data_IF_308905941173
#
_entry.id   IF_308905941173
#
_cell.length_a   1.000
_cell.length_b   1.000
_cell.length_c   1.000
_cell.angle_alpha   90.00
_cell.angle_beta   90.00
_cell.angle_gamma   90.00
#
_symmetry.space_group_name_H-M   'P 1'
#
loop_
_entity.id
_entity.type
_entity.pdbx_description
1 polymer ?
#
# COMPACT_ATOMS: atom_id res chain seq x y z
N UNK A 1 -14.27 45.68 74.39
CA UNK A 1 -13.89 45.08 75.20
C UNK A 1 -13.26 43.98 75.46
N UNK A 2 -11.90 43.40 75.39
CA UNK A 2 -11.51 42.08 74.96
C UNK A 2 -10.85 42.58 76.65
N UNK A 3 -11.03 40.95 77.37
CA UNK A 3 -11.16 40.59 78.86
C UNK A 3 -9.27 39.97 78.82
N UNK A 4 -7.88 40.28 78.90
CA UNK A 4 -6.94 39.37 78.71
C UNK A 4 -6.52 39.81 80.06
N UNK A 5 -6.18 37.75 80.72
CA UNK A 5 -5.47 37.50 81.30
C UNK A 5 -4.40 37.28 81.07
N UNK A 6 -3.36 37.32 82.07
CA UNK A 6 -1.61 37.01 81.71
C UNK A 6 -1.32 35.85 82.61
N UNK A 7 -1.31 34.92 82.49
CA UNK A 7 -0.72 33.74 83.42
C UNK A 7 0.20 32.94 82.59
N UNK A 8 1.16 32.29 83.59
CA UNK A 8 2.04 31.70 82.59
C UNK A 8 3.24 32.44 81.63
N UNK A 9 3.04 32.86 81.51
CA UNK A 9 3.87 34.18 80.23
C UNK A 9 2.82 34.44 78.99
N UNK A 10 1.47 33.57 79.33
CA UNK A 10 0.86 33.61 77.57
C UNK A 10 -0.57 34.55 78.22
N UNK A 11 -0.40 35.60 77.39
CA UNK A 11 -1.63 36.33 77.05
C UNK A 11 -3.07 35.71 76.50
N UNK A 12 -3.93 35.15 77.63
CA UNK A 12 -5.19 34.66 77.37
C UNK A 12 -6.35 35.62 77.22
N UNK A 13 -6.96 36.32 75.94
CA UNK A 13 -7.84 37.24 75.74
C UNK A 13 -9.04 36.30 75.24
N UNK A 14 -10.01 37.02 76.16
CA UNK A 14 -11.44 36.68 76.01
C UNK A 14 -12.52 37.75 75.59
N UNK A 15 -13.61 37.35 74.27
CA UNK A 15 -14.36 38.63 73.87
C UNK A 15 -14.91 38.70 75.21
N UNK A 16 -16.00 39.48 75.15
CA UNK A 16 -16.98 39.73 76.46
C UNK A 16 -18.34 38.48 76.17
N UNK A 17 -18.54 37.65 74.95
CA UNK A 17 -19.18 36.63 74.81
C UNK A 17 -18.71 35.21 74.81
N UNK A 18 -16.88 35.46 76.18
CA UNK A 18 -16.85 34.30 76.26
C UNK A 18 -16.07 33.84 75.54
N UNK A 19 -15.98 34.12 74.49
CA UNK A 19 -15.15 33.24 72.84
C UNK A 19 -13.42 33.36 73.46
N UNK A 20 -12.38 32.40 73.27
CA UNK A 20 -11.19 32.91 73.28
C UNK A 20 -10.85 33.38 72.30
N UNK A 21 -9.83 34.32 72.14
CA UNK A 21 -9.59 35.11 71.05
C UNK A 21 -7.72 34.60 70.90
N UNK A 22 -7.03 33.86 69.82
CA UNK A 22 -5.52 33.85 70.10
C UNK A 22 -5.73 34.74 69.21
N UNK A 23 -3.83 34.83 69.03
CA UNK A 23 -3.23 35.38 67.80
C UNK A 23 -2.27 35.20 67.28
N UNK A 24 -1.61 35.49 66.53
CA UNK A 24 -0.46 34.85 65.57
C UNK A 24 0.66 35.71 66.08
N UNK A 25 2.26 35.16 66.11
CA UNK A 25 3.32 36.15 66.25
C UNK A 25 3.48 37.76 65.92
N UNK A 26 2.51 38.05 64.88
CA UNK A 26 2.81 38.78 64.37
C UNK A 26 1.27 40.30 65.13
N UNK A 27 0.82 39.17 66.50
CA UNK A 27 -0.21 39.70 66.84
C UNK A 27 -1.95 39.94 66.17
N UNK A 28 -1.73 39.04 64.65
CA UNK A 28 -3.28 39.03 64.07
C UNK A 28 -4.13 38.01 64.74
N UNK A 29 -5.10 38.05 65.14
CA UNK A 29 -6.46 36.77 65.28
C UNK A 29 -6.91 36.13 63.84
N UNK A 30 -7.05 34.67 64.12
CA UNK A 30 -7.84 34.04 63.00
C UNK A 30 -9.21 34.72 62.27
N UNK A 31 -8.43 34.68 60.90
CA UNK A 31 -9.73 35.27 60.39
C UNK A 31 -11.10 34.63 60.46
N UNK A 32 -12.18 35.17 60.83
CA UNK A 32 -13.72 33.99 60.42
C UNK A 32 -14.36 35.46 59.90
N UNK A 33 -14.82 34.88 58.52
CA UNK A 33 -15.90 35.91 57.74
C UNK A 33 -17.50 34.78 57.30
N UNK A 34 -18.38 35.91 57.49
CA UNK A 34 -19.68 35.30 56.91
C UNK A 34 -19.67 35.92 55.74
N UNK A 35 -20.39 35.05 54.52
CA UNK A 35 -19.95 35.06 53.25
C UNK A 35 -21.66 35.48 52.74
N UNK A 36 -21.70 36.81 52.35
CA UNK A 36 -23.28 36.84 51.85
C UNK A 36 -22.95 37.10 50.17
N UNK A 37 -24.53 36.71 49.89
CA UNK A 37 -24.99 37.01 48.21
C UNK A 37 -26.37 38.24 47.90
N UNK A 38 -25.92 38.91 47.48
CA UNK A 38 -26.97 39.81 47.49
C UNK A 38 -28.03 39.22 46.10
N UNK A 39 -29.09 38.78 46.98
CA UNK A 39 -30.03 38.16 46.09
C UNK A 39 -31.55 38.98 46.04
N UNK A 40 -32.42 38.81 45.02
CA UNK A 40 -33.40 39.93 45.08
C UNK A 40 -34.74 38.28 45.26
N UNK A 41 -35.31 38.44 46.41
CA UNK A 41 -36.40 38.01 47.04
C UNK A 41 -37.74 38.09 45.82
N UNK A 42 -38.99 37.06 45.79
CA UNK A 42 -39.60 36.69 45.28
C UNK A 42 -40.62 38.00 45.07
N UNK A 43 -40.60 39.44 45.75
CA UNK A 43 -40.85 40.19 46.22
C UNK A 43 -40.36 41.51 45.69
N UNK A 44 -39.52 41.25 44.65
CA UNK A 44 -38.63 42.29 43.90
C UNK A 44 -37.35 42.90 44.77
N UNK A 45 -37.43 42.61 46.17
CA UNK A 45 -37.05 43.37 47.30
C UNK A 45 -35.50 42.76 47.08
N UNK A 46 -34.06 43.49 46.99
CA UNK A 46 -32.76 43.38 47.04
C UNK A 46 -32.18 42.97 48.78
N UNK A 47 -31.80 41.28 49.25
CA UNK A 47 -31.37 41.64 50.51
C UNK A 47 -29.92 40.91 50.39
N UNK A 48 -29.20 41.17 51.41
CA UNK A 48 -27.82 40.22 51.63
C UNK A 48 -28.34 39.64 52.45
N UNK A 49 -27.94 37.76 51.93
CA UNK A 49 -28.71 36.55 52.27
C UNK A 49 -26.93 36.12 52.87
N UNK A 50 -26.90 35.60 54.08
CA UNK A 50 -25.83 34.19 54.12
C UNK A 50 -25.92 33.03 53.38
N UNK A 51 -24.45 32.89 53.09
CA UNK A 51 -24.57 31.68 52.00
C UNK A 51 -23.28 30.97 52.65
N UNK A 52 -22.66 31.25 53.41
CA UNK A 52 -21.69 30.21 53.95
C UNK A 52 -20.69 31.32 55.12
N UNK A 53 -19.53 30.36 55.47
CA UNK A 53 -18.44 31.43 56.29
C UNK A 53 -17.79 30.81 56.16
N UNK A 54 -16.29 31.45 56.72
CA UNK A 54 -15.05 30.97 56.21
C UNK A 54 -14.04 31.19 57.82
N UNK A 55 -14.03 30.04 58.23
CA UNK A 55 -13.01 29.62 59.61
C UNK A 55 -12.21 28.76 59.72
N UNK A 56 -11.14 29.05 58.54
CA UNK A 56 -9.58 28.46 58.19
C UNK A 56 -10.09 27.67 57.08
N UNK A 57 -11.43 27.00 56.70
CA UNK A 57 -11.95 26.18 55.76
C UNK A 57 -12.74 27.06 55.09
N UNK A 58 -13.19 26.88 53.77
CA UNK A 58 -14.45 27.41 53.08
C UNK A 58 -15.45 26.20 53.52
N UNK A 59 -16.66 27.00 53.81
CA UNK A 59 -18.00 25.86 54.19
C UNK A 59 -19.41 27.47 53.51
N UNK A 60 -19.90 26.74 51.89
CA UNK A 60 -20.19 27.14 51.05
C UNK A 60 -21.71 26.06 50.90
N UNK A 61 -22.92 26.76 51.34
CA UNK A 61 -24.21 26.32 51.04
C UNK A 61 -24.98 26.34 49.68
N UNK A 62 -24.98 25.78 48.89
CA UNK A 62 -24.40 25.59 47.28
C UNK A 62 -26.28 26.10 47.22
N UNK A 63 -27.01 25.34 47.66
CA UNK A 63 -28.35 25.35 47.57
C UNK A 63 -29.28 26.80 47.76
N UNK A 64 -28.32 27.63 48.80
CA UNK A 64 -28.76 29.12 49.46
C UNK A 64 -28.47 29.72 48.02
N UNK A 65 -27.66 29.40 47.52
CA UNK A 65 -27.30 30.76 46.06
C UNK A 65 -28.13 30.47 44.79
N UNK A 66 -28.06 32.01 44.74
CA UNK A 66 -29.60 32.49 43.64
C UNK A 66 -28.53 32.93 41.95
N UNK A 67 -28.87 32.41 40.94
CA UNK A 67 -27.91 33.10 40.17
C UNK A 67 -29.21 33.64 39.14
N UNK A 68 -28.59 34.68 38.18
CA UNK A 68 -29.64 35.27 37.60
C UNK A 68 -30.47 34.30 36.03
N UNK A 69 -29.37 33.26 35.83
CA UNK A 69 -29.50 32.91 34.59
C UNK A 69 -30.68 31.45 35.33
N UNK A 70 -31.54 31.02 36.42
CA UNK A 70 -32.07 30.61 37.24
C UNK A 70 -31.64 28.90 37.15
N UNK A 71 -30.69 28.73 36.98
CA UNK A 71 -30.11 27.41 37.05
C UNK A 71 -29.15 27.52 38.31
N UNK A 72 -29.20 26.81 39.48
CA UNK A 72 -28.02 26.45 40.28
C UNK A 72 -27.08 26.38 40.61
N UNK A 73 -26.34 26.03 39.25
CA UNK A 73 -25.04 25.44 38.63
C UNK A 73 -24.71 27.03 38.92
N UNK A 74 -23.19 27.15 39.82
CA UNK A 74 -22.29 28.04 39.54
C UNK A 74 -21.78 28.26 38.30
N UNK A 75 -21.82 29.48 37.63
CA UNK A 75 -21.46 30.13 36.68
C UNK A 75 -19.83 30.02 36.31
N UNK A 76 -19.88 29.24 35.02
CA UNK A 76 -18.10 28.83 34.54
C UNK A 76 -17.22 30.50 34.22
N UNK A 77 -16.38 30.68 34.85
CA UNK A 77 -15.86 31.64 34.56
C UNK A 77 -14.69 31.67 33.78
N UNK A 78 -14.29 30.78 32.77
CA UNK A 78 -13.88 30.14 31.70
C UNK A 78 -13.55 31.00 30.59
N UNK A 79 -12.68 31.46 29.85
CA UNK A 79 -12.34 32.46 28.56
C UNK A 79 -12.15 31.54 27.46
N UNK A 80 -11.82 29.91 27.52
CA UNK A 80 -12.05 29.33 25.81
C UNK A 80 -12.41 28.08 26.60
N UNK A 81 -13.51 27.44 26.01
CA UNK A 81 -13.80 25.59 26.47
C UNK A 81 -12.77 25.17 26.19
N UNK A 82 -13.04 23.68 26.90
CA UNK A 82 -12.27 22.52 26.29
C UNK A 82 -12.10 22.40 24.87
N UNK A 83 -10.70 22.14 24.20
CA UNK A 83 -11.04 21.61 22.57
C UNK A 83 -11.66 20.21 22.63
N UNK A 84 -11.88 19.79 21.74
CA UNK A 84 -12.79 18.66 20.72
C UNK A 84 -11.69 17.82 20.94
N UNK A 85 -11.61 16.33 20.85
CA UNK A 85 -10.80 15.14 20.33
C UNK A 85 -9.91 15.61 19.40
N UNK A 86 -8.74 15.82 19.01
CA UNK A 86 -8.50 16.15 17.73
C UNK A 86 -7.57 17.30 17.40
N UNK A 87 -8.14 18.19 18.43
CA UNK A 87 -7.91 19.62 18.48
C UNK A 87 -6.97 19.84 19.40
N UNK A 88 -5.59 20.62 19.13
CA UNK A 88 -4.30 21.02 20.11
C UNK A 88 -5.12 22.54 20.58
N UNK A 89 -4.41 22.83 21.91
CA UNK A 89 -4.98 24.38 22.68
C UNK A 89 -3.43 24.96 21.91
N UNK A 90 -4.07 26.42 21.37
CA UNK A 90 -3.38 27.01 20.94
C UNK A 90 -3.39 28.72 21.45
N UNK A 91 -2.58 28.70 22.63
CA UNK A 91 -2.50 29.43 23.27
C UNK A 91 -2.08 31.19 23.08
N UNK A 92 -3.46 32.26 23.47
CA UNK A 92 -3.40 33.23 23.14
C UNK A 92 -2.69 34.05 23.94
N UNK A 93 -1.13 34.95 22.63
CA UNK A 93 -0.13 35.97 23.18
C UNK A 93 -0.85 36.58 24.01
N UNK A 94 -0.38 36.33 25.41
CA UNK A 94 -0.21 37.66 26.26
C UNK A 94 -1.55 37.12 27.54
N UNK A 95 -1.73 36.13 27.08
CA UNK A 95 -3.12 35.33 28.02
C UNK A 95 -3.67 34.22 28.13
N UNK A 96 -2.28 33.75 29.19
CA UNK A 96 -2.46 32.64 29.63
C UNK A 96 -3.94 31.75 29.33
N UNK A 97 -4.95 32.17 30.13
CA UNK A 97 -5.99 31.36 30.56
C UNK A 97 -6.93 31.20 29.53
N UNK A 98 -6.56 31.84 27.84
CA UNK A 98 -7.33 31.62 26.66
C UNK A 98 -6.37 30.77 25.86
N UNK A 99 -7.35 30.32 25.11
CA UNK A 99 -6.83 29.32 23.69
C UNK A 99 -7.88 29.32 22.25
N UNK A 100 -7.02 28.94 21.24
CA UNK A 100 -7.91 28.38 20.36
C UNK A 100 -8.01 27.27 20.22
N UNK A 101 -8.95 26.50 19.95
CA UNK A 101 -8.89 24.81 19.59
C UNK A 101 -8.27 24.78 17.68
N UNK A 102 -6.98 23.84 17.65
CA UNK A 102 -6.54 23.61 16.21
C UNK A 102 -6.55 22.30 15.84
N UNK A 103 -7.67 22.20 14.68
CA UNK A 103 -7.21 20.75 14.61
C UNK A 103 -6.18 20.14 14.00
N UNK A 104 -5.91 19.44 14.62
CA UNK A 104 -4.73 18.40 13.68
C UNK A 104 -5.02 17.84 12.19
N UNK A 105 -3.81 18.16 11.49
CA UNK A 105 -4.70 18.35 9.59
C UNK A 105 -3.73 16.86 9.32
N UNK A 106 -4.42 16.53 8.34
CA UNK A 106 -3.37 15.77 7.44
C UNK A 106 -3.32 14.49 8.10
N UNK A 107 -1.78 13.74 8.09
CA UNK A 107 -1.39 12.97 9.47
C UNK A 107 -0.97 13.25 10.54
N UNK A 108 -1.01 14.49 10.93
CA UNK A 108 -0.84 14.91 12.49
C UNK A 108 -2.19 14.13 13.17
N UNK A 109 -1.74 13.48 14.30
CA UNK A 109 -2.43 13.18 15.43
C UNK A 109 -2.50 13.91 17.05
N UNK A 110 -3.31 14.32 17.48
CA UNK A 110 -3.02 14.80 19.08
C UNK A 110 -2.41 13.75 19.93
N UNK A 111 -0.83 14.23 20.16
CA UNK A 111 0.02 13.70 21.13
C UNK A 111 -0.27 14.26 22.84
N UNK A 112 -0.50 15.69 22.65
CA UNK A 112 -1.07 16.39 23.53
C UNK A 112 -1.96 17.40 23.69
N UNK A 113 -2.04 18.04 24.64
CA UNK A 113 -3.59 18.82 24.56
C UNK A 113 -2.57 20.04 23.88
N UNK A 114 -1.61 20.17 23.62
CA UNK A 114 -1.09 21.83 23.30
C UNK A 114 -0.02 21.40 21.79
N UNK A 115 -0.03 20.16 21.71
CA UNK A 115 0.93 19.09 20.17
C UNK A 115 0.19 18.72 19.85
N UNK A 116 0.40 18.52 18.19
CA UNK A 116 -0.10 17.55 17.17
C UNK A 116 1.64 17.16 16.71
N UNK A 117 1.70 16.06 16.10
CA UNK A 117 2.65 15.04 15.72
C UNK A 117 2.41 14.10 14.92
N UNK A 118 3.59 14.11 13.80
CA UNK A 118 3.02 12.98 12.22
C UNK A 118 3.15 11.80 13.12
N UNK A 119 2.43 11.21 12.39
CA UNK A 119 2.18 9.28 12.61
C UNK A 119 3.38 9.10 12.11
N UNK A 120 3.80 8.10 11.99
CA UNK A 120 4.57 6.93 11.54
C UNK A 120 4.40 7.07 9.92
N UNK A 121 5.20 6.33 9.46
CA UNK A 121 5.12 6.11 7.58
C UNK A 121 4.30 5.18 7.31
N UNK A 122 3.98 4.01 8.43
CA UNK A 122 3.27 2.80 7.99
C UNK A 122 1.54 3.43 8.63
N UNK A 123 1.30 4.53 9.37
CA UNK A 123 0.33 4.33 9.63
C UNK A 123 -0.45 5.73 9.29
N UNK A 124 -1.59 5.90 9.68
CA UNK A 124 -2.36 7.21 9.96
C UNK A 124 -3.45 7.41 10.96
N UNK A 125 -3.68 8.89 11.03
CA UNK A 125 -4.48 9.03 12.24
C UNK A 125 -5.80 8.08 12.42
N UNK A 126 -6.17 8.31 13.40
CA UNK A 126 -7.36 7.18 13.56
C UNK A 126 -8.60 8.63 13.43
N UNK A 127 -9.79 7.93 13.14
CA UNK A 127 -10.90 9.34 12.75
C UNK A 127 -11.35 10.29 13.75
N UNK A 128 -10.21 10.04 15.19
CA UNK A 128 -10.44 10.85 15.97
C UNK A 128 -9.35 12.06 16.13
N UNK A 129 -8.14 11.74 15.56
CA UNK A 129 -7.18 12.35 15.32
C UNK A 129 -5.95 11.91 16.74
N UNK A 130 -6.57 11.54 17.60
CA UNK A 130 -5.93 11.51 19.21
C UNK A 130 -4.84 10.13 18.70
N UNK A 131 -4.63 9.00 17.70
CA UNK A 131 -3.85 8.46 17.74
C UNK A 131 -3.50 8.05 16.38
N UNK A 132 -2.95 7.11 16.22
CA UNK A 132 -2.23 6.24 14.90
C UNK A 132 -2.44 4.93 15.24
N UNK A 133 -3.12 5.13 13.56
CA UNK A 133 -3.45 3.31 13.02
C UNK A 133 -2.70 2.87 12.17
N UNK A 134 -2.73 1.68 11.87
CA UNK A 134 -1.89 1.06 10.56
C UNK A 134 -2.86 1.42 9.15
N UNK A 135 -2.24 1.68 8.02
CA UNK A 135 -2.67 2.07 6.85
C UNK A 135 -3.22 0.50 6.50
N UNK A 136 -4.05 0.24 6.08
CA UNK A 136 -4.97 -1.04 5.66
C UNK A 136 -4.21 -1.19 4.27
N UNK A 137 -3.95 -2.09 3.98
CA UNK A 137 -2.98 -3.12 2.71
C UNK A 137 -4.57 -3.46 1.96
N UNK A 138 -4.23 -2.85 1.01
CA UNK A 138 -4.71 -3.72 -0.39
C UNK A 138 -4.45 -4.21 -1.03
N UNK A 139 -4.69 -5.23 -1.77
CA UNK A 139 -4.48 -6.77 -2.82
C UNK A 139 -5.30 -6.57 -3.47
N UNK A 140 -5.41 -7.05 -4.98
CA UNK A 140 -5.91 -7.47 -6.26
C UNK A 140 -6.90 -8.56 -5.75
N UNK A 141 -8.28 -8.45 -5.34
CA UNK A 141 -9.26 -9.61 -5.27
C UNK A 141 -9.50 -9.79 -6.53
N UNK A 142 -9.83 -11.69 -6.58
CA UNK A 142 -10.28 -12.65 -7.59
C UNK A 142 -11.99 -11.64 -8.01
N UNK A 143 -12.26 -11.26 -7.54
CA UNK A 143 -13.88 -10.75 -7.34
C UNK A 143 -13.45 -9.50 -8.20
N UNK A 144 -12.57 -8.84 -8.48
CA UNK A 144 -12.10 -7.74 -8.77
C UNK A 144 -11.98 -7.84 -10.86
N UNK A 145 -12.93 -6.80 -11.29
CA UNK A 145 -13.25 -6.58 -12.91
C UNK A 145 -12.20 -7.24 -13.25
N UNK A 146 -11.21 -6.34 -13.18
CA UNK A 146 -9.71 -6.48 -13.64
C UNK A 146 -9.03 -7.64 -13.46
N UNK A 147 -9.59 -8.34 -12.48
CA UNK A 147 -8.75 -9.83 -12.18
C UNK A 147 -9.44 -10.66 -12.75
N UNK A 148 -11.04 -10.42 -13.34
CA UNK A 148 -11.68 -11.99 -13.87
C UNK A 148 -11.80 -11.98 -15.40
N UNK A 149 -11.28 -10.67 -15.74
CA UNK A 149 -11.29 -10.43 -17.48
C UNK A 149 -9.67 -11.27 -17.73
N UNK A 150 -8.53 -10.73 -17.35
CA UNK A 150 -7.60 -11.73 -17.50
C UNK A 150 -7.61 -13.35 -17.16
N UNK A 151 -8.08 -13.69 -16.23
CA UNK A 151 -8.20 -15.07 -16.00
C UNK A 151 -9.17 -15.61 -16.84
N UNK A 152 -9.78 -15.19 -16.97
CA UNK A 152 -11.17 -15.91 -17.91
C UNK A 152 -10.38 -16.11 -19.24
N UNK A 153 -9.66 -15.09 -19.76
CA UNK A 153 -8.87 -15.49 -21.32
C UNK A 153 -8.10 -16.54 -21.51
N UNK A 154 -7.50 -16.77 -19.75
CA UNK A 154 -6.28 -17.47 -19.79
C UNK A 154 -6.93 -18.92 -19.59
N UNK A 155 -8.06 -18.82 -18.91
CA UNK A 155 -8.72 -20.42 -18.47
C UNK A 155 -9.16 -20.74 -20.43
N UNK A 156 -10.00 -19.59 -21.18
CA UNK A 156 -10.24 -20.16 -22.26
C UNK A 156 -8.65 -20.67 -23.17
N UNK A 157 -7.98 -20.06 -23.22
CA UNK A 157 -6.17 -19.98 -23.57
C UNK A 157 -6.02 -21.08 -23.54
N UNK A 158 -5.56 -21.56 -21.97
CA UNK A 158 -5.28 -23.44 -21.35
C UNK A 158 -6.11 -24.28 -22.11
N UNK A 159 -7.97 -24.08 -22.34
CA UNK A 159 -8.40 -24.89 -22.74
C UNK A 159 -8.51 -25.22 -23.90
N UNK A 160 -8.22 -24.15 -24.77
CA UNK A 160 -7.77 -24.12 -26.50
C UNK A 160 -6.18 -24.29 -26.86
N UNK A 161 -5.52 -24.46 -25.69
CA UNK A 161 -3.69 -25.06 -25.70
C UNK A 161 -4.00 -26.09 -25.78
N UNK A 162 -4.74 -26.80 -24.41
CA UNK A 162 -4.25 -28.22 -24.24
C UNK A 162 -5.68 -29.00 -25.00
N UNK A 163 -6.89 -28.72 -26.16
CA UNK A 163 -6.90 -29.49 -27.22
C UNK A 163 -6.22 -29.52 -27.97
N UNK A 164 -5.66 -28.43 -28.78
CA UNK A 164 -4.85 -28.31 -29.60
C UNK A 164 -3.16 -29.67 -28.66
N UNK A 165 -2.81 -29.24 -27.93
CA UNK A 165 -1.89 -30.60 -27.85
C UNK A 165 -2.41 -32.10 -27.47
N UNK A 166 -3.95 -32.36 -27.29
CA UNK A 166 -4.77 -33.54 -27.01
C UNK A 166 -4.46 -34.05 -28.53
N UNK A 167 -4.50 -33.47 -29.75
CA UNK A 167 -4.89 -32.92 -31.13
C UNK A 167 -3.18 -33.59 -31.54
N UNK A 168 -2.63 -32.99 -31.25
CA UNK A 168 -1.09 -33.12 -31.86
C UNK A 168 -0.78 -34.96 -31.33
N UNK A 169 -1.09 -35.07 -29.93
CA UNK A 169 -0.73 -36.41 -29.38
C UNK A 169 -1.62 -37.48 -30.17
N UNK A 170 -2.59 -37.35 -30.55
CA UNK A 170 -3.48 -38.30 -30.65
C UNK A 170 -3.10 -38.59 -32.53
N UNK A 171 -2.59 -37.53 -32.92
CA UNK A 171 -2.30 -37.54 -34.40
C UNK A 171 -0.72 -37.92 -35.16
N UNK A 172 0.08 -37.60 -33.36
CA UNK A 172 1.40 -37.30 -33.75
C UNK A 172 1.89 -38.43 -34.66
N UNK A 173 1.44 -39.10 -35.66
CA UNK A 173 2.16 -40.33 -36.61
C UNK A 173 2.24 -39.85 -38.37
N UNK A 174 0.83 -38.35 -38.09
CA UNK A 174 0.34 -38.36 -39.07
C UNK A 174 1.49 -36.98 -39.99
N UNK A 175 1.83 -37.53 -41.55
CA UNK A 175 2.68 -36.98 -42.38
C UNK A 175 2.63 -35.64 -42.08
N UNK A 176 2.06 -34.82 -41.83
CA UNK A 176 1.67 -33.37 -41.53
C UNK A 176 2.53 -32.79 -40.37
N UNK A 177 2.32 -33.11 -39.50
CA UNK A 177 2.48 -33.18 -37.95
C UNK A 177 4.44 -33.46 -37.81
N UNK A 178 4.64 -34.84 -38.41
CA UNK A 178 5.63 -35.66 -38.55
C UNK A 178 6.80 -34.49 -39.59
N UNK A 179 6.07 -33.64 -40.40
CA UNK A 179 7.05 -32.57 -41.46
C UNK A 179 6.94 -31.51 -40.58
N UNK A 180 6.29 -30.76 -39.93
CA UNK A 180 6.40 -29.68 -39.19
C UNK A 180 8.04 -29.85 -37.92
N UNK A 181 8.25 -30.99 -37.41
CA UNK A 181 8.75 -31.04 -36.61
C UNK A 181 7.66 -31.51 -35.11
N UNK A 182 7.70 -32.80 -34.67
CA UNK A 182 7.20 -32.95 -33.35
C UNK A 182 7.67 -32.04 -32.46
N UNK A 183 8.91 -32.58 -31.67
CA UNK A 183 9.22 -31.92 -30.57
C UNK A 183 9.23 -30.67 -30.49
N UNK A 184 9.20 -29.74 -31.29
CA UNK A 184 9.33 -28.50 -31.60
C UNK A 184 8.22 -27.91 -31.30
N UNK A 185 7.32 -28.25 -32.02
CA UNK A 185 5.86 -28.00 -31.88
C UNK A 185 5.21 -28.19 -30.16
N UNK A 186 5.96 -29.50 -29.63
CA UNK A 186 5.57 -29.25 -28.32
C UNK A 186 6.07 -28.62 -27.55
N UNK A 187 7.02 -28.20 -27.76
CA UNK A 187 8.14 -27.31 -26.85
C UNK A 187 7.14 -25.74 -27.09
N UNK A 188 6.77 -25.30 -28.57
CA UNK A 188 6.23 -24.21 -28.49
C UNK A 188 4.07 -23.94 -27.62
N UNK A 189 3.54 -25.66 -27.64
CA UNK A 189 3.08 -25.70 -27.10
C UNK A 189 3.14 -25.50 -25.84
N UNK A 190 4.08 -25.72 -25.35
CA UNK A 190 3.92 -25.91 -23.50
C UNK A 190 4.55 -24.54 -23.24
N UNK A 191 5.28 -23.62 -23.94
CA UNK A 191 5.61 -21.89 -23.88
C UNK A 191 3.96 -21.73 -23.81
N UNK A 192 3.37 -21.98 -24.67
CA UNK A 192 1.81 -21.10 -24.83
C UNK A 192 0.99 -21.62 -23.78
N UNK A 193 1.23 -22.42 -23.04
CA UNK A 193 0.63 -23.07 -22.12
C UNK A 193 1.21 -22.18 -20.87
N UNK A 194 2.66 -22.15 -20.62
CA UNK A 194 3.10 -21.77 -19.69
C UNK A 194 2.91 -20.29 -19.56
N UNK A 195 2.47 -19.05 -20.95
CA UNK A 195 2.13 -18.06 -21.25
C UNK A 195 0.78 -17.84 -20.31
N UNK A 196 0.02 -18.46 -20.56
CA UNK A 196 -1.70 -18.32 -19.48
C UNK A 196 -1.45 -18.73 -18.55
N UNK A 197 -0.72 -19.52 -17.99
CA UNK A 197 -0.80 -20.10 -16.54
C UNK A 197 -0.03 -19.03 -15.88
N UNK A 198 0.77 -18.23 -16.26
CA UNK A 198 1.51 -17.18 -15.05
C UNK A 198 0.48 -16.13 -14.96
N UNK A 199 -0.80 -16.31 -15.60
CA UNK A 199 -1.80 -14.77 -14.92
C UNK A 199 -2.41 -15.70 -13.82
N UNK A 200 -2.32 -16.61 -13.32
CA UNK A 200 -2.83 -17.05 -12.18
C UNK A 200 -2.20 -16.68 -10.95
N UNK A 201 -0.54 -16.93 -10.53
CA UNK A 201 0.30 -16.40 -9.73
C UNK A 201 0.39 -15.37 -9.19
N UNK A 202 0.10 -14.09 -10.71
CA UNK A 202 0.12 -12.92 -11.48
C UNK A 202 -0.72 -12.29 -10.40
N UNK A 203 -2.23 -12.61 -10.40
CA UNK A 203 -3.52 -12.30 -9.54
C UNK A 203 -3.28 -12.91 -8.26
N UNK A 204 -2.90 -14.17 -7.87
CA UNK A 204 -2.62 -14.74 -5.95
C UNK A 204 -2.61 -13.25 -5.71
N UNK A 205 -2.42 -13.37 -4.67
CA UNK A 205 -1.88 -12.67 -3.06
C UNK A 205 -0.46 -12.93 -3.00
N UNK A 206 0.12 -11.87 -3.43
CA UNK A 206 1.85 -12.12 -2.72
C UNK A 206 1.74 -12.59 -2.08
N UNK A 207 2.56 -13.98 -1.91
CA UNK A 207 3.57 -14.43 -0.92
C UNK A 207 4.79 -15.13 -1.37
N UNK A 208 5.84 -15.35 -0.58
CA UNK A 208 7.18 -16.11 -1.22
C UNK A 208 7.01 -17.00 -2.08
N UNK A 209 6.12 -17.70 -2.01
CA UNK A 209 5.69 -18.81 -2.94
C UNK A 209 5.07 -18.24 -4.37
N UNK A 210 4.25 -17.45 -4.30
CA UNK A 210 3.53 -16.90 -5.69
C UNK A 210 4.99 -15.98 -6.27
N UNK A 211 5.59 -14.85 -5.22
CA UNK A 211 6.91 -14.38 -6.22
C UNK A 211 8.00 -15.10 -6.30
N UNK A 212 8.35 -16.14 -6.25
CA UNK A 212 8.65 -16.79 -6.85
C UNK A 212 8.50 -17.78 -7.94
N UNK A 213 7.38 -17.71 -8.15
CA UNK A 213 6.82 -18.31 -9.61
C UNK A 213 6.45 -17.16 -10.56
N UNK A 214 6.14 -16.17 -10.01
CA UNK A 214 6.12 -14.98 -10.89
C UNK A 214 7.28 -14.22 -11.73
N UNK A 215 8.16 -14.44 -10.52
CA UNK A 215 10.09 -14.67 -11.34
C UNK A 215 10.10 -15.69 -12.10
N UNK A 216 9.78 -17.20 -12.02
CA UNK A 216 10.54 -18.05 -12.79
C UNK A 216 9.79 -17.40 -13.93
N UNK A 217 8.01 -17.81 -14.52
CA UNK A 217 7.21 -17.73 -15.47
C UNK A 217 7.40 -16.94 -15.83
N UNK A 218 7.59 -15.58 -15.86
CA UNK A 218 7.47 -13.98 -16.43
C UNK A 218 8.57 -14.10 -17.87
N UNK A 219 9.77 -14.75 -17.68
CA UNK A 219 10.51 -14.60 -18.95
C UNK A 219 10.06 -16.33 -19.47
N UNK A 220 9.94 -17.19 -18.33
CA UNK A 220 10.41 -18.42 -18.93
C UNK A 220 9.14 -18.98 -20.29
N UNK A 221 7.87 -18.95 -19.93
CA UNK A 221 6.96 -19.21 -21.37
C UNK A 221 7.32 -18.50 -22.33
N UNK A 222 7.54 -17.28 -22.57
CA UNK A 222 7.73 -16.39 -23.75
C UNK A 222 9.03 -16.90 -24.31
N UNK A 223 10.56 -17.70 -23.26
CA UNK A 223 11.78 -17.65 -23.68
C UNK A 223 11.26 -19.60 -24.58
N UNK A 224 10.28 -20.26 -23.93
CA UNK A 224 9.98 -21.38 -24.84
C UNK A 224 9.13 -21.27 -25.83
N UNK A 225 8.41 -20.54 -25.99
CA UNK A 225 7.89 -19.73 -27.38
C UNK A 225 8.56 -19.65 -28.63
N UNK A 226 9.73 -18.34 -27.75
CA UNK A 226 10.49 -17.96 -28.96
C UNK A 226 11.28 -18.86 -29.18
N UNK A 227 12.20 -19.41 -28.08
CA UNK A 227 13.06 -20.23 -28.64
C UNK A 227 12.85 -21.65 -29.34
N UNK A 228 11.56 -21.94 -29.70
CA UNK A 228 11.32 -22.76 -30.51
C UNK A 228 10.88 -22.63 -31.86
N UNK A 229 10.20 -21.36 -31.79
CA UNK A 229 9.78 -20.89 -32.96
C UNK A 229 11.34 -20.33 -33.74
N UNK A 230 12.32 -19.85 -33.58
CA UNK A 230 13.89 -19.41 -33.59
C UNK A 230 14.64 -20.41 -34.35
N UNK A 231 14.32 -21.67 -33.27
CA UNK A 231 14.73 -23.06 -34.43
C UNK A 231 14.54 -23.23 -35.01
N UNK A 232 12.74 -23.52 -35.29
CA UNK A 232 12.17 -24.08 -36.58
C UNK A 232 12.35 -22.65 -37.71
N UNK A 233 12.32 -21.62 -37.63
CA UNK A 233 12.74 -20.41 -38.44
C UNK A 233 14.28 -21.00 -38.93
N UNK A 234 15.45 -21.02 -38.14
CA UNK A 234 16.34 -21.54 -38.57
C UNK A 234 16.92 -22.29 -39.53
N UNK A 235 15.86 -23.69 -38.98
CA UNK A 235 15.86 -25.10 -39.68
C UNK A 235 15.35 -24.72 -40.89
N UNK A 236 14.45 -23.87 -41.25
CA UNK A 236 13.72 -23.39 -42.27
C UNK A 236 15.14 -22.92 -43.49
N UNK A 237 15.23 -21.42 -42.79
CA UNK A 237 16.20 -20.90 -43.48
C UNK A 237 17.54 -21.40 -44.03
N UNK A 238 18.18 -22.56 -43.24
CA UNK A 238 19.17 -23.67 -43.34
C UNK A 238 19.15 -24.38 -44.59
N UNK A 239 18.07 -24.99 -44.42
CA UNK A 239 17.31 -26.18 -45.62
C UNK A 239 17.23 -25.03 -47.09
N UNK A 240 16.47 -24.13 -46.91
CA UNK A 240 16.45 -23.23 -48.31
C UNK A 240 17.88 -22.29 -48.76
N UNK A 241 18.81 -22.16 -47.71
CA UNK A 241 19.49 -21.44 -48.27
C UNK A 241 20.90 -22.33 -48.46
N UNK A 242 21.29 -23.61 -47.91
CA UNK A 242 22.31 -24.21 -48.34
C UNK A 242 21.40 -25.27 -49.80
N UNK A 243 20.00 -25.60 -49.77
CA UNK A 243 19.59 -26.17 -51.41
C UNK A 243 20.20 -24.94 -52.71
N UNK A 244 20.55 -23.79 -52.19
CA UNK A 244 20.94 -23.16 -53.29
C UNK A 244 22.06 -23.27 -53.52
N UNK A 245 22.81 -24.01 -52.72
CA UNK A 245 24.38 -23.98 -53.20
C UNK A 245 24.88 -25.13 -53.52
N UNK A 246 23.96 -26.29 -52.53
CA UNK A 246 24.51 -27.87 -52.90
C UNK A 246 23.31 -28.55 -52.07
N UNK A 247 23.34 -29.80 -52.92
CA UNK A 247 22.39 -30.48 -52.59
C UNK A 247 22.20 -31.43 -51.54
N UNK A 248 23.55 -31.32 -50.75
CA UNK A 248 23.88 -32.11 -49.43
C UNK A 248 23.47 -31.56 -48.28
N UNK A 249 22.74 -32.80 -47.27
CA UNK A 249 22.08 -32.13 -46.28
C UNK A 249 22.62 -31.12 -45.12
N UNK A 250 22.37 -30.08 -44.69
CA UNK A 250 22.57 -29.63 -43.68
C UNK A 250 23.10 -30.49 -42.43
N UNK A 251 23.75 -29.73 -41.97
CA UNK A 251 24.17 -30.83 -40.92
C UNK A 251 23.37 -29.57 -39.48
N UNK A 252 23.44 -30.60 -38.15
CA UNK A 252 22.32 -30.50 -37.11
C UNK A 252 20.60 -30.33 -37.96
N UNK A 253 20.26 -30.77 -38.68
CA UNK A 253 18.92 -30.97 -39.17
C UNK A 253 18.31 -31.61 -38.50
N UNK A 254 19.02 -33.05 -37.25
CA UNK A 254 18.37 -33.73 -36.13
C UNK A 254 17.38 -33.36 -35.42
N UNK A 255 16.17 -34.20 -34.81
CA UNK A 255 15.24 -33.75 -33.46
C UNK A 255 16.36 -33.26 -32.57
N UNK A 256 17.47 -33.91 -32.62
CA UNK A 256 18.19 -34.29 -31.41
C UNK A 256 18.39 -33.34 -30.93
N UNK A 257 19.28 -32.41 -32.57
CA UNK A 257 20.16 -31.49 -31.80
C UNK A 257 19.08 -30.01 -32.01
N UNK A 258 17.79 -30.00 -32.71
CA UNK A 258 17.24 -28.61 -32.41
C UNK A 258 16.73 -28.73 -30.88
N UNK A 259 16.18 -29.68 -30.14
CA UNK A 259 16.40 -29.58 -28.91
C UNK A 259 17.43 -29.18 -27.90
N UNK A 260 18.83 -29.82 -28.25
CA UNK A 260 19.48 -29.10 -28.01
C UNK A 260 20.02 -27.72 -27.89
N UNK A 261 19.46 -27.08 -29.36
CA UNK A 261 19.98 -25.78 -28.80
C UNK A 261 18.83 -25.15 -28.39
N UNK A 262 17.02 -25.49 -28.31
CA UNK A 262 16.37 -25.16 -28.17
C UNK A 262 16.47 -24.95 -26.42
N UNK A 263 17.41 -25.94 -25.46
CA UNK A 263 16.93 -25.86 -24.29
C UNK A 263 18.33 -25.65 -23.88
N UNK A 264 19.37 -25.06 -25.04
CA UNK A 264 20.55 -24.28 -24.59
C UNK A 264 20.05 -22.71 -24.51
N UNK A 265 19.14 -22.41 -25.43
CA UNK A 265 18.86 -20.98 -25.07
C UNK A 265 17.86 -20.89 -24.32
N UNK A 266 16.86 -22.05 -23.54
CA UNK A 266 16.00 -21.89 -22.55
C UNK A 266 16.63 -21.82 -21.18
N UNK A 267 18.16 -22.45 -20.89
CA UNK A 267 18.98 -22.52 -20.27
C UNK A 267 19.72 -21.54 -20.00
N UNK A 268 19.81 -20.59 -21.40
CA UNK A 268 20.12 -19.19 -20.50
C UNK A 268 19.41 -18.62 -19.78
N UNK A 269 17.88 -18.66 -19.93
CA UNK A 269 17.10 -17.43 -19.19
C UNK A 269 16.87 -18.44 -17.79
N UNK A 270 16.75 -19.59 -17.97
CA UNK A 270 16.64 -20.26 -16.32
C UNK A 270 17.98 -19.95 -15.39
N UNK A 271 19.07 -19.79 -16.05
CA UNK A 271 20.41 -19.56 -15.70
C UNK A 271 20.45 -18.29 -14.94
N UNK A 272 19.92 -16.83 -15.72
CA UNK A 272 19.88 -16.02 -15.50
C UNK A 272 18.83 -15.82 -14.30
N UNK A 273 17.53 -16.26 -13.70
CA UNK A 273 16.28 -16.41 -12.88
C UNK A 273 17.16 -17.58 -11.96
N UNK A 274 17.79 -18.33 -11.72
CA UNK A 274 18.57 -19.06 -10.66
C UNK A 274 19.36 -18.48 -9.79
N UNK A 275 20.86 -16.86 -10.70
CA UNK A 275 21.27 -16.69 -10.11
C UNK A 275 20.67 -15.40 -9.94
N UNK A 276 19.44 -14.94 -9.63
CA UNK A 276 19.19 -13.52 -9.31
C UNK A 276 18.29 -14.35 -8.15
N UNK A 277 17.43 -15.40 -8.01
CA UNK A 277 16.93 -16.17 -6.79
C UNK A 277 18.39 -16.25 -6.03
N UNK A 278 19.23 -16.42 -5.91
CA UNK A 278 20.67 -16.33 -5.49
C UNK A 278 21.18 -15.16 -4.74
N UNK A 279 20.97 -13.97 -4.79
CA UNK A 279 21.42 -12.41 -5.51
C UNK A 279 20.49 -11.96 -4.33
N UNK A 280 19.12 -12.14 -4.85
CA UNK A 280 18.22 -11.33 -3.89
C UNK A 280 17.13 -12.69 -3.70
N UNK A 281 16.56 -12.86 -2.39
CA UNK A 281 15.51 -13.86 -2.54
C UNK A 281 14.63 -13.42 -2.22
N UNK A 282 13.03 -14.28 -2.68
CA UNK A 282 12.06 -13.56 -3.43
C UNK A 282 11.45 -13.28 -1.81
N UNK A 283 10.97 -11.78 -1.07
CA UNK A 283 10.01 -11.40 -0.45
C UNK A 283 9.27 -10.84 -0.64
N UNK A 284 8.01 -10.36 -0.12
CA UNK A 284 6.71 -9.58 -0.16
C UNK A 284 7.56 -8.41 0.53
N UNK A 285 6.94 -7.23 -0.20
CA UNK A 285 7.46 -5.83 0.67
C UNK A 285 5.62 -5.01 0.65
N UNK A 286 5.87 -4.26 1.38
CA UNK A 286 4.01 -2.91 1.66
C UNK A 286 4.86 -2.14 0.92
N UNK A 287 4.37 -1.68 0.22
CA UNK A 287 4.30 -0.09 -0.52
C UNK A 287 3.42 0.66 -0.09
N UNK A 288 3.72 1.57 0.87
CA UNK A 288 3.16 2.77 1.45
C UNK A 288 3.51 4.14 0.06
N UNK A 289 4.30 4.16 -0.99
CA UNK A 289 4.39 5.41 -0.80
C UNK A 289 3.08 5.48 -2.70
N UNK A 290 3.05 4.59 -3.11
CA UNK A 290 2.12 5.02 -4.26
C UNK A 290 0.77 5.45 -3.77
N UNK A 291 0.04 4.74 -2.80
CA UNK A 291 -1.36 5.28 -2.61
C UNK A 291 -1.27 5.95 -1.24
N UNK A 292 -0.19 6.72 -0.59
CA UNK A 292 -0.91 7.56 0.44
C UNK A 292 -0.94 8.74 0.06
N UNK A 293 -2.00 9.39 -0.31
CA UNK A 293 -2.62 10.17 -0.84
C UNK A 293 -2.63 11.89 0.41
N UNK A 294 -3.00 12.82 0.29
CA UNK A 294 -2.86 13.40 1.02
C UNK A 294 -3.80 13.49 2.19
N UNK A 295 -5.05 12.82 1.54
CA UNK A 295 -6.05 12.40 2.96
C UNK A 295 -5.74 11.83 3.41
N UNK A 296 -5.92 11.11 4.63
CA UNK A 296 -5.39 9.80 5.27
C UNK A 296 -6.00 9.09 5.43
N UNK A 297 -7.49 9.26 5.33
CA UNK A 297 -8.60 8.58 5.47
C UNK A 297 -8.56 7.42 3.59
N UNK A 298 -8.22 7.84 2.64
CA UNK A 298 -8.06 7.53 1.42
C UNK A 298 -6.76 6.26 1.32
N UNK A 299 -5.32 7.02 2.52
CA UNK A 299 -4.69 6.02 2.25
C UNK A 299 -4.01 4.69 2.32
N UNK A 300 -3.82 3.94 1.47
CA UNK A 300 -3.81 2.24 1.30
C UNK A 300 -2.43 2.01 1.23
N UNK A 301 -2.26 0.78 1.70
CA UNK A 301 -0.65 0.40 1.21
C UNK A 301 -0.91 -0.74 0.53
N UNK A 302 0.02 -1.11 -0.82
CA UNK A 302 -0.15 -2.01 -1.52
C UNK A 302 1.13 -3.24 -1.38
N UNK A 303 0.64 -4.59 -1.25
CA UNK A 303 1.32 -5.29 -0.63
C UNK A 303 1.87 -5.69 -2.46
N UNK A 304 3.13 -5.80 -2.74
CA UNK A 304 3.75 -6.26 -3.59
C UNK A 304 5.14 -7.22 -3.58
N UNK A 305 5.07 -8.37 -4.56
CA UNK A 305 6.51 -9.12 -4.45
C UNK A 305 8.20 -7.96 -4.68
N UNK A 306 8.74 -7.94 -4.06
CA UNK A 306 10.02 -7.05 -4.53
C UNK A 306 10.57 -7.85 -5.12
N UNK A 307 10.89 -7.07 -6.08
CA UNK A 307 11.48 -7.64 -7.78
C UNK A 307 12.53 -6.77 -8.33
N UNK A 308 13.43 -6.57 -8.42
CA UNK A 308 14.39 -5.93 -9.14
C UNK A 308 13.94 -5.56 -10.13
N UNK A 309 14.29 -4.18 -10.47
CA UNK A 309 14.23 -3.42 -11.96
C UNK A 309 14.87 -4.40 -13.15
N UNK A 310 16.19 -4.33 -12.54
CA UNK A 310 17.59 -4.94 -13.50
C UNK A 310 17.04 -5.94 -14.00
N UNK A 311 16.83 -6.77 -12.34
CA UNK A 311 16.20 -8.64 -12.72
C UNK A 311 15.04 -8.65 -13.70
N UNK A 312 13.98 -7.95 -13.96
CA UNK A 312 12.52 -7.91 -14.66
C UNK A 312 12.93 -7.37 -16.23
N UNK A 313 14.16 -6.26 -16.18
CA UNK A 313 14.29 -5.77 -17.86
C UNK A 313 15.98 -6.79 -18.11
N UNK A 314 16.28 -7.66 -17.36
CA UNK A 314 17.26 -8.53 -18.04
C UNK A 314 16.37 -9.71 -18.69
N UNK A 315 15.13 -9.83 -17.57
CA UNK A 315 14.57 -10.92 -17.98
C UNK A 315 13.76 -10.74 -19.28
N UNK A 316 12.77 -9.59 -19.63
CA UNK A 316 12.27 -9.25 -20.38
C UNK A 316 12.95 -8.94 -21.92
N UNK A 317 14.15 -8.34 -21.31
CA UNK A 317 14.89 -8.20 -22.55
C UNK A 317 15.73 -9.26 -23.25
N UNK A 318 16.09 -10.64 -22.83
CA UNK A 318 16.40 -11.28 -23.19
C UNK A 318 15.17 -12.02 -24.14
N UNK A 319 14.34 -12.01 -23.87
CA UNK A 319 13.02 -12.28 -24.55
C UNK A 319 12.73 -11.51 -25.97
N UNK A 320 12.68 -10.44 -25.24
CA UNK A 320 13.02 -9.29 -26.52
C UNK A 320 13.60 -9.53 -27.65
N UNK A 321 15.24 -9.68 -27.54
CA UNK A 321 16.04 -10.65 -27.94
C UNK A 321 16.18 -11.54 -28.79
N UNK A 322 15.34 -12.66 -28.45
CA UNK A 322 15.21 -13.71 -29.01
C UNK A 322 13.70 -13.21 -29.94
N UNK A 323 13.00 -13.00 -29.40
CA UNK A 323 11.87 -12.46 -30.61
C UNK A 323 12.14 -11.40 -31.84
N UNK A 324 13.33 -10.77 -31.77
CA UNK A 324 13.85 -9.88 -32.50
C UNK A 324 14.61 -10.93 -33.28
N UNK A 325 15.63 -11.73 -33.05
CA UNK A 325 16.24 -12.55 -33.69
C UNK A 325 15.53 -13.47 -34.83
N UNK A 326 14.10 -13.99 -33.91
CA UNK A 326 13.23 -15.01 -34.64
C UNK A 326 12.65 -13.77 -36.17
N UNK A 327 12.47 -12.90 -35.53
CA UNK A 327 11.65 -11.70 -36.85
C UNK A 327 12.97 -11.95 -37.72
N UNK A 328 14.18 -11.07 -38.12
CA UNK A 328 14.84 -11.44 -38.54
C UNK A 328 14.70 -12.94 -39.19
N UNK A 329 15.07 -14.28 -39.20
CA UNK A 329 14.91 -15.13 -39.61
C UNK A 329 13.91 -15.08 -40.16
N UNK A 330 12.63 -15.02 -39.76
CA UNK A 330 11.28 -15.13 -40.42
C UNK A 330 11.75 -14.25 -41.68
N UNK A 331 12.20 -12.73 -41.60
CA UNK A 331 11.77 -12.17 -42.84
C UNK A 331 12.74 -12.69 -44.30
N UNK A 332 14.24 -13.52 -43.49
CA UNK A 332 15.05 -14.09 -44.57
C UNK A 332 14.22 -15.26 -44.61
N UNK A 333 13.34 -16.10 -44.31
CA UNK A 333 12.43 -17.15 -44.71
C UNK A 333 11.15 -16.40 -45.66
N UNK A 334 11.14 -15.51 -46.34
CA UNK A 334 9.46 -14.85 -46.60
C UNK A 334 9.83 -15.46 -48.41
N UNK A 335 11.10 -15.57 -48.63
CA UNK A 335 11.16 -15.71 -50.03
C UNK A 335 10.62 -18.03 -50.68
N UNK A 336 10.89 -18.60 -49.05
CA UNK A 336 10.24 -20.06 -49.33
C UNK A 336 9.09 -20.29 -50.10
N UNK A 337 9.23 -20.97 -51.64
CA UNK A 337 7.77 -21.35 -51.89
C UNK A 337 6.70 -21.58 -51.33
N UNK A 338 5.64 -21.52 -52.02
CA UNK A 338 4.29 -22.00 -50.97
C UNK A 338 3.95 -23.20 -50.51
N UNK A 339 4.79 -24.18 -51.03
CA UNK A 339 4.35 -25.61 -51.40
C UNK A 339 4.69 -26.11 -49.68
N UNK A 340 5.63 -25.18 -48.94
CA UNK A 340 5.66 -25.19 -47.65
C UNK A 340 4.70 -24.08 -46.74
N UNK A 341 3.74 -24.31 -47.22
CA UNK A 341 2.34 -23.57 -46.37
C UNK A 341 3.26 -22.95 -44.54
N UNK A 342 3.78 -24.04 -44.20
CA UNK A 342 4.34 -23.18 -42.54
C UNK A 342 5.05 -21.68 -42.61
N UNK A 343 5.72 -21.52 -43.53
CA UNK A 343 7.30 -19.72 -43.46
C UNK A 343 5.64 -18.96 -43.09
N UNK A 344 4.55 -18.66 -43.76
CA UNK A 344 3.43 -17.22 -43.91
C UNK A 344 3.13 -17.29 -42.98
N UNK A 345 2.32 -18.19 -41.76
CA UNK A 345 2.18 -17.96 -40.56
C UNK A 345 3.00 -17.34 -39.49
N UNK A 346 4.45 -18.58 -39.76
CA UNK A 346 4.79 -18.07 -38.63
C UNK A 346 5.38 -16.67 -38.70
N UNK A 347 5.44 -16.05 -40.49
CA UNK A 347 5.87 -14.58 -40.09
C UNK A 347 4.63 -13.88 -39.58
N UNK A 348 3.55 -14.04 -40.18
CA UNK A 348 2.83 -13.44 -39.35
C UNK A 348 2.49 -13.32 -37.97
N UNK A 349 2.59 -14.29 -37.28
CA UNK A 349 2.52 -14.32 -36.19
C UNK A 349 4.12 -13.40 -35.34
N UNK A 350 5.20 -13.38 -35.96
CA UNK A 350 6.51 -12.88 -35.84
C UNK A 350 6.37 -11.23 -35.59
N UNK A 351 5.58 -10.93 -36.86
CA UNK A 351 5.64 -9.51 -36.91
C UNK A 351 4.40 -8.50 -36.03
N UNK A 352 2.93 -9.72 -36.02
CA UNK A 352 2.14 -8.97 -34.93
C UNK A 352 2.22 -9.16 -33.00
N UNK A 353 3.15 -10.08 -32.90
CA UNK A 353 3.75 -10.32 -31.50
C UNK A 353 5.22 -8.77 -31.42
N UNK A 354 6.11 -8.23 -32.66
CA UNK A 354 6.74 -7.78 -32.15
C UNK A 354 5.73 -6.00 -32.01
N UNK A 355 4.52 -6.04 -32.71
CA UNK A 355 4.21 -4.79 -32.65
C UNK A 355 3.18 -4.71 -31.26
N UNK A 356 3.14 -5.88 -30.45
CA UNK A 356 2.17 -6.01 -29.20
C UNK A 356 3.81 -5.67 -28.37
N UNK A 357 4.82 -6.24 -28.62
CA UNK A 357 5.75 -5.56 -27.27
C UNK A 357 5.94 -4.48 -27.78
N UNK A 358 6.42 -3.63 -28.88
CA UNK A 358 6.12 -1.79 -29.00
C UNK A 358 5.50 -1.57 -28.29
N UNK A 359 4.09 -1.61 -28.52
CA UNK A 359 2.85 -1.24 -27.45
C UNK A 359 3.23 -1.83 -26.13
N UNK A 360 3.49 -2.82 -25.69
CA UNK A 360 3.78 -3.12 -24.02
C UNK A 360 4.67 -2.63 -23.56
N UNK A 361 6.10 -2.22 -23.94
CA UNK A 361 7.31 -1.63 -23.32
C UNK A 361 6.38 -0.02 -22.56
N UNK A 362 6.22 0.86 -23.32
CA UNK A 362 5.68 2.09 -23.02
C UNK A 362 4.97 2.29 -21.96
N UNK A 363 3.97 0.83 -22.09
CA UNK A 363 2.56 0.82 -21.23
C UNK A 363 2.97 0.71 -20.43
N UNK A 364 3.60 -0.58 -20.32
CA UNK A 364 4.51 -0.92 -18.55
C UNK A 364 5.65 0.17 -17.93
N UNK A 365 6.46 0.60 -18.28
CA UNK A 365 6.76 1.47 -17.64
C UNK A 365 6.05 2.97 -17.51
N UNK A 366 5.11 3.41 -18.32
CA UNK A 366 4.49 4.18 -18.08
C UNK A 366 3.68 4.35 -17.13
N UNK A 367 3.01 3.20 -17.13
CA UNK A 367 2.48 3.02 -15.83
C UNK A 367 2.36 3.11 -14.60
N UNK A 368 3.90 2.35 -14.72
CA UNK A 368 4.88 2.41 -13.62
C UNK A 368 5.35 3.70 -13.23
N UNK A 369 5.67 4.23 -14.06
CA UNK A 369 5.98 5.76 -13.84
C UNK A 369 4.70 6.97 -13.52
N UNK A 370 3.47 6.62 -14.54
CA UNK A 370 2.08 7.35 -13.66
C UNK A 370 1.43 6.96 -12.48
N UNK A 371 2.04 5.53 -11.76
CA UNK A 371 1.38 5.77 -10.39
C UNK A 371 2.47 6.64 -9.34
N UNK A 372 3.46 6.83 -10.29
CA UNK A 372 4.35 7.70 -9.22
C UNK A 372 3.57 9.28 -9.31
N UNK A 373 3.51 9.57 -10.43
CA UNK A 373 2.69 11.14 -10.92
C UNK A 373 1.61 11.52 -10.53
N UNK A 374 0.24 10.40 -10.42
CA UNK A 374 -0.87 10.69 -9.44
C UNK A 374 -0.78 10.77 -8.28
N UNK A 375 1.07 10.65 -7.79
CA UNK A 375 0.61 10.99 -6.05
C UNK A 375 1.03 12.24 -6.06
N UNK A 376 1.05 13.38 -7.26
CA UNK A 376 1.91 14.94 -6.94
C UNK A 376 0.89 15.57 -7.26
N UNK A 377 -0.44 15.59 -7.69
CA UNK A 377 -1.20 16.35 -7.54
C UNK A 377 -2.58 16.57 -6.70
#
# INVERSE_FOLDING_TARGET
MLCCDNTNSQVHCFRSAGTPVTFNENGDAPGRYDIFQYQINNRSTAEYKVIGHWTDQLYLNMDAMQWTSGDPSVPASVCSLPCKMGERKKVVKGVPCCWHCERCEGYHFQASEFMCELCPYEQRPDQNHTGCQPIPIIKLEWHSPWAVLPVFISVLGILATTFVIVTFVRYHDTPIVRASGREMSYVLLTGIFLCYAITFPMIAAPDVAVCSFRRIFLGLGMCFSYAALLTKTNRIHRIFEQGKKAVTPPRFISPASQLVITFSLISVQLMGVFVWFAADPPHTVVDYGEQRTQDPENARGVLKCDISDLSLICSLGYSILLMVTCTVYAIKTRGVPETFNEAKPIGFTMYTTCIIWLAFIPIFFGTAQSAERVSLF
#
